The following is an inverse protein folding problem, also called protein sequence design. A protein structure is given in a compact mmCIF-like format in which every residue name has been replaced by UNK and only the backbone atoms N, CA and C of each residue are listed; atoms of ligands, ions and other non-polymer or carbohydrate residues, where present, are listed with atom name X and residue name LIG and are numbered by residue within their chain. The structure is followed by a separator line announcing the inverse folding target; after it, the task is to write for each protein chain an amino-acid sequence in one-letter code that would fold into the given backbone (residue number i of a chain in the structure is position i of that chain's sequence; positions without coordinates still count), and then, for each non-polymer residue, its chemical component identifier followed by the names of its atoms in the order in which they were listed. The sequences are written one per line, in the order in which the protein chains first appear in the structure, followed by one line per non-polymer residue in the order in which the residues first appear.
data_IF_553479179693
#
_entry.id   IF_553479179693
#
_cell.length_a   1.000
_cell.length_b   1.000
_cell.length_c   1.000
_cell.angle_alpha   90.00
_cell.angle_beta   90.00
_cell.angle_gamma   90.00
#
_symmetry.space_group_name_H-M   'P 1'
#
loop_
_entity.id
_entity.type
_entity.pdbx_description
1 polymer ?
#
# COMPACT_ATOMS: atom_id res chain seq x y z
N UNK A 1 4.23 21.39 -7.84
CA UNK A 1 4.45 20.47 -9.05
C UNK A 1 3.62 19.18 -8.69
N UNK A 2 2.42 18.69 -8.68
CA UNK A 2 1.70 18.00 -8.41
C UNK A 2 2.30 16.54 -9.29
N UNK A 3 2.81 15.37 -8.11
CA UNK A 3 3.36 14.14 -9.16
C UNK A 3 2.19 13.21 -9.57
N UNK A 4 2.65 13.69 -10.70
CA UNK A 4 1.50 12.38 -11.84
C UNK A 4 1.45 11.18 -11.59
N UNK A 5 2.58 10.35 -10.60
CA UNK A 5 2.51 8.82 -10.25
C UNK A 5 1.69 8.69 -8.94
N UNK A 6 0.66 9.53 -8.19
CA UNK A 6 -0.03 9.35 -7.72
C UNK A 6 -1.51 9.61 -7.84
N UNK A 7 -1.40 9.94 -8.86
CA UNK A 7 -3.04 10.52 -10.02
C UNK A 7 -3.66 8.79 -9.97
N UNK A 8 -2.44 8.38 -10.84
CA UNK A 8 -3.05 6.99 -11.21
C UNK A 8 -3.56 5.65 -10.02
N UNK A 9 -3.75 5.98 -9.24
CA UNK A 9 -3.98 4.90 -7.83
C UNK A 9 -5.52 5.66 -7.33
N UNK A 10 -6.16 6.58 -7.79
CA UNK A 10 -7.68 6.94 -7.34
C UNK A 10 -8.58 6.48 -8.27
N UNK A 11 -8.71 5.99 -9.02
CA UNK A 11 -9.53 5.28 -10.17
C UNK A 11 -10.31 4.42 -9.30
N UNK A 12 -9.35 3.16 -9.40
CA UNK A 12 -9.77 2.06 -9.00
C UNK A 12 -10.21 1.91 -8.00
N UNK A 13 -10.22 2.40 -6.97
CA UNK A 13 -10.25 2.47 -5.46
C UNK A 13 -12.26 2.80 -5.14
N UNK A 14 -12.80 3.56 -6.18
CA UNK A 14 -13.98 4.01 -6.50
C UNK A 14 -15.20 3.11 -6.32
N UNK A 15 -15.15 1.51 -7.16
CA UNK A 15 -15.65 0.82 -7.60
C UNK A 15 -15.79 -0.26 -6.45
N UNK A 16 -15.03 -0.22 -5.32
CA UNK A 16 -15.88 -1.64 -3.69
C UNK A 16 -16.15 -1.26 -3.13
N UNK A 17 -16.19 0.04 -2.82
CA UNK A 17 -16.75 0.84 -1.41
C UNK A 17 -18.46 1.20 -0.98
N UNK A 18 -18.98 0.73 -0.59
CA UNK A 18 -20.23 0.85 0.57
C UNK A 18 -20.25 2.24 1.08
N UNK A 19 -21.47 2.88 0.54
CA UNK A 19 -21.80 4.29 0.30
C UNK A 19 -21.76 5.07 1.49
N UNK A 20 -21.60 4.26 2.69
CA UNK A 20 -21.59 5.22 4.68
C UNK A 20 -20.92 5.54 4.99
N UNK A 21 -19.29 5.79 4.33
CA UNK A 21 -18.06 6.46 5.32
C UNK A 21 -17.78 7.43 4.60
N UNK A 22 -18.27 8.37 3.45
CA UNK A 22 -17.70 9.53 2.73
C UNK A 22 -18.00 10.83 4.14
N UNK A 23 -17.45 10.66 5.37
CA UNK A 23 -17.11 11.75 6.23
C UNK A 23 -16.12 11.25 6.32
N UNK A 24 -15.40 12.72 5.91
CA UNK A 24 -13.68 13.46 6.49
C UNK A 24 -12.64 13.03 5.99
N UNK A 25 -12.44 12.04 5.14
CA UNK A 25 -11.40 11.03 4.80
C UNK A 25 -10.62 10.48 5.55
N UNK A 26 -11.30 9.54 6.26
CA UNK A 26 -11.47 9.00 6.99
C UNK A 26 -11.93 7.12 6.78
N UNK A 27 -11.04 6.68 6.94
CA UNK A 27 -11.88 5.11 6.37
C UNK A 27 -11.34 4.15 7.94
N UNK A 28 -12.11 2.73 8.05
CA UNK A 28 -11.70 2.08 8.97
C UNK A 28 -11.13 0.99 8.22
N UNK A 29 -10.16 0.27 8.75
CA UNK A 29 -9.70 -0.44 7.79
C UNK A 29 -9.71 -1.98 9.42
N UNK A 30 -10.49 -2.44 8.64
CA UNK A 30 -10.26 -3.90 9.36
C UNK A 30 -9.52 -5.07 8.92
N UNK A 31 -8.86 -5.41 10.14
CA UNK A 31 -7.67 -6.85 10.09
C UNK A 31 -7.84 -7.74 11.30
N UNK A 32 -7.59 -9.25 10.77
CA UNK A 32 -7.87 -10.54 11.81
C UNK A 32 -6.74 -10.18 13.07
N UNK A 33 -6.92 -10.30 14.07
CA UNK A 33 -6.18 -10.23 14.89
C UNK A 33 -5.82 -12.03 15.27
N UNK A 34 -4.90 -12.73 14.72
CA UNK A 34 -4.71 -14.18 14.96
C UNK A 34 -4.33 -14.81 16.40
N UNK A 35 -4.00 -13.82 17.01
CA UNK A 35 -3.82 -13.85 18.28
C UNK A 35 -4.97 -13.78 19.50
N UNK A 36 -5.54 -12.86 19.15
CA UNK A 36 -6.85 -12.82 19.41
C UNK A 36 -8.40 -13.38 19.61
N UNK A 37 -8.02 -14.03 17.98
CA UNK A 37 -9.36 -14.40 17.31
C UNK A 37 -9.98 -13.64 16.78
N UNK A 38 -10.08 -12.28 16.71
CA UNK A 38 -10.79 -11.32 16.58
C UNK A 38 -10.55 -10.50 15.79
N UNK A 39 -11.55 -9.94 14.98
CA UNK A 39 -11.34 -8.27 14.01
C UNK A 39 -11.57 -7.38 14.50
N UNK A 40 -10.11 -7.15 14.77
CA UNK A 40 -10.09 -5.61 14.86
C UNK A 40 -10.56 -4.46 13.80
N UNK A 41 -10.40 -3.30 13.87
CA UNK A 41 -10.50 -2.18 13.49
C UNK A 41 -9.91 -0.92 13.49
N UNK A 42 -9.45 -0.87 12.84
CA UNK A 42 -8.20 1.03 12.99
C UNK A 42 -9.13 1.96 12.22
N UNK A 43 -8.91 3.26 12.34
CA UNK A 43 -8.76 4.46 11.71
C UNK A 43 -7.80 4.77 11.06
N UNK A 44 -8.38 5.29 9.52
CA UNK A 44 -6.54 5.79 9.18
C UNK A 44 -7.61 6.74 8.40
N UNK A 45 -6.28 7.39 8.00
CA UNK A 45 -6.76 8.65 6.79
C UNK A 45 -6.75 7.89 5.51
N UNK A 46 -7.07 8.66 4.67
CA UNK A 46 -7.23 8.61 3.24
C UNK A 46 -5.94 9.33 2.57
N UNK A 47 -5.40 8.99 1.69
CA UNK A 47 -4.04 9.50 1.61
C UNK A 47 -4.19 10.86 0.69
N UNK A 48 -5.26 11.12 -0.32
CA UNK A 48 -5.80 12.64 -0.77
C UNK A 48 -6.16 13.79 0.73
N UNK A 49 -6.47 13.00 1.91
CA UNK A 49 -6.99 13.91 2.95
C UNK A 49 -6.19 14.18 4.00
N UNK A 50 -4.91 13.97 3.70
CA UNK A 50 -4.06 14.46 4.70
C UNK A 50 -3.17 15.66 3.98
N UNK A 51 -2.91 16.56 5.02
CA UNK A 51 -2.21 17.68 4.12
C UNK A 51 -0.75 17.56 4.10
N UNK A 52 0.19 16.65 4.77
CA UNK A 52 1.43 15.90 4.26
C UNK A 52 1.30 14.90 4.37
N UNK A 53 1.84 14.33 2.73
CA UNK A 53 1.47 12.62 2.45
C UNK A 53 2.43 12.06 3.13
N UNK A 54 2.47 10.87 2.84
CA UNK A 54 3.65 9.83 3.42
C UNK A 54 4.31 9.66 2.25
N UNK A 55 5.66 9.84 2.71
CA UNK A 55 6.66 9.11 1.50
C UNK A 55 7.58 8.02 1.91
N UNK A 56 7.93 7.52 0.79
CA UNK A 56 9.61 6.55 1.05
C UNK A 56 10.60 7.57 1.20
N UNK A 57 11.57 7.14 2.45
CA UNK A 57 12.80 7.66 2.64
C UNK A 57 13.78 7.83 0.95
N UNK A 58 13.97 9.26 0.34
CA UNK A 58 14.66 9.59 -0.53
C UNK A 58 13.42 9.71 -1.81
N UNK A 59 11.85 9.14 -1.27
CA UNK A 59 11.04 10.22 -2.82
C UNK A 59 10.88 8.35 -3.61
N UNK A 60 9.75 8.92 -4.39
CA UNK A 60 9.46 8.29 -5.70
C UNK A 60 10.34 6.82 -5.90
N UNK A 61 12.09 7.88 -6.88
CA UNK A 61 12.17 7.27 -7.45
C UNK A 61 12.92 6.47 -6.40
N UNK A 62 13.70 6.89 -5.66
CA UNK A 62 14.41 5.49 -4.16
C UNK A 62 13.18 4.37 -4.32
N UNK A 63 12.24 4.69 -4.05
CA UNK A 63 10.98 3.84 -3.61
C UNK A 63 11.11 2.71 -5.15
N UNK A 64 11.30 3.06 -6.11
CA UNK A 64 10.98 2.50 -7.54
C UNK A 64 12.44 1.35 -7.37
N UNK A 65 13.31 2.00 -7.37
CA UNK A 65 14.68 1.42 -6.86
C UNK A 65 14.82 0.20 -6.44
N UNK A 66 14.10 0.41 -4.86
CA UNK A 66 13.96 -0.53 -3.83
C UNK A 66 13.55 -1.72 -4.00
N UNK A 67 12.05 -1.03 -5.25
CA UNK A 67 11.43 -2.53 -5.71
C UNK A 67 12.03 -3.33 -6.59
N UNK A 68 12.81 -2.62 -7.46
CA UNK A 68 13.80 -2.97 -8.22
C UNK A 68 14.30 -4.07 -8.13
N UNK A 69 15.24 -3.95 -6.77
CA UNK A 69 16.36 -3.97 -6.00
C UNK A 69 15.73 -5.52 -5.41
N UNK A 70 14.69 -5.56 -4.33
CA UNK A 70 14.63 -6.16 -4.08
C UNK A 70 13.49 -7.17 -4.32
N UNK A 71 12.83 -6.94 -5.42
CA UNK A 71 11.58 -7.96 -6.12
C UNK A 71 12.27 -8.97 -6.74
N UNK A 72 12.28 -10.55 -6.60
CA UNK A 72 12.62 -11.72 -7.04
C UNK A 72 11.63 -11.98 -8.05
N UNK A 73 11.81 -12.38 -8.90
CA UNK A 73 10.78 -12.78 -9.94
C UNK A 73 10.74 -14.44 -9.37
N UNK A 74 9.16 -14.83 -8.88
CA UNK A 74 9.04 -16.31 -8.80
C UNK A 74 9.15 -16.96 -9.91
N UNK A 75 9.92 -18.38 -9.19
CA UNK A 75 10.42 -19.09 -10.48
C UNK A 75 9.28 -19.71 -11.81
N UNK A 76 8.63 -20.12 -10.60
CA UNK A 76 7.00 -20.62 -11.41
C UNK A 76 6.46 -19.93 -12.54
N UNK A 77 5.91 -18.43 -11.68
CA UNK A 77 5.68 -17.49 -12.75
C UNK A 77 6.72 -16.84 -14.22
N UNK A 78 7.99 -17.26 -13.55
CA UNK A 78 8.63 -17.24 -14.72
C UNK A 78 8.83 -17.99 -15.61
N UNK A 79 8.63 -19.04 -15.33
CA UNK A 79 8.56 -20.39 -16.45
C UNK A 79 7.73 -20.26 -17.35
N UNK A 80 6.29 -19.82 -16.43
CA UNK A 80 4.86 -19.59 -17.22
C UNK A 80 4.75 -18.33 -17.65
N UNK A 81 5.77 -17.36 -18.19
CA UNK A 81 5.91 -15.84 -18.49
C UNK A 81 4.48 -15.07 -18.06
N UNK A 82 4.17 -15.82 -16.59
CA UNK A 82 3.11 -14.52 -15.98
C UNK A 82 3.63 -13.46 -15.62
N UNK A 83 3.08 -12.54 -16.43
CA UNK A 83 3.20 -11.32 -16.26
C UNK A 83 2.50 -10.16 -15.42
N UNK A 84 2.29 -9.15 -15.03
CA UNK A 84 0.82 -8.30 -14.33
C UNK A 84 2.44 -7.07 -13.25
N UNK A 85 0.40 -6.73 -12.52
CA UNK A 85 0.99 -5.82 -11.28
C UNK A 85 0.24 -6.33 -10.72
N UNK A 86 0.53 -6.42 -9.17
CA UNK A 86 -0.19 -6.79 -8.16
C UNK A 86 -0.63 -5.58 -7.15
N UNK A 87 -1.83 -5.39 -7.36
CA UNK A 87 -2.16 -3.67 -6.15
C UNK A 87 -2.35 -4.15 -5.10
N UNK A 88 -1.55 -3.39 -4.30
CA UNK A 88 -1.44 -3.91 -2.51
C UNK A 88 -1.85 -2.75 -1.67
N UNK A 89 -2.64 -2.95 -0.78
CA UNK A 89 -2.82 -1.74 0.04
C UNK A 89 -2.01 -2.07 1.62
N UNK A 90 -1.66 -1.08 2.09
CA UNK A 90 -0.67 -1.12 3.44
C UNK A 90 -1.01 0.05 4.07
N UNK A 91 -0.60 0.15 5.46
CA UNK A 91 -1.05 1.72 6.19
C UNK A 91 0.24 1.93 6.71
N UNK A 92 0.73 3.04 6.27
CA UNK A 92 2.26 4.16 7.03
C UNK A 92 1.58 4.51 8.49
N UNK A 93 2.00 4.05 9.18
CA UNK A 93 1.63 4.29 10.76
C UNK A 93 2.42 5.83 10.92
N UNK A 94 1.87 6.23 12.75
CA UNK A 94 2.66 7.33 12.77
C UNK A 94 4.03 7.64 12.63
N UNK A 95 4.79 6.44 13.11
CA UNK A 95 6.30 6.13 12.89
C UNK A 95 6.84 5.86 11.69
N UNK A 96 6.10 5.73 10.95
CA UNK A 96 6.46 5.59 9.41
C UNK A 96 6.35 4.24 9.44
N UNK A 97 6.12 3.33 9.99
CA UNK A 97 6.23 1.94 9.79
C UNK A 97 5.11 1.24 9.47
N UNK A 98 4.96 0.65 8.30
CA UNK A 98 4.41 0.05 7.41
C UNK A 98 3.24 -1.13 8.53
N UNK A 99 2.35 -1.60 8.19
CA UNK A 99 1.54 -2.57 8.46
C UNK A 99 0.67 -2.64 7.34
N UNK A 100 -0.33 -3.85 7.62
CA UNK A 100 -1.93 -4.15 7.23
C UNK A 100 -1.63 -4.93 5.79
N UNK A 101 -0.65 -5.02 5.60
CA UNK A 101 -0.44 -4.98 4.00
C UNK A 101 -1.29 -6.42 3.18
N UNK A 102 -2.16 -5.93 2.34
CA UNK A 102 -3.02 -6.44 1.83
C UNK A 102 -3.01 -6.92 0.37
N UNK A 103 -3.50 -7.89 -0.20
CA UNK A 103 -3.60 -7.37 -2.00
C UNK A 103 -5.05 -7.40 -2.15
N UNK A 104 -5.28 -6.02 -2.90
CA UNK A 104 -6.71 -5.54 -3.36
C UNK A 104 -6.76 -6.43 -4.76
N UNK A 105 -5.70 -6.12 -5.79
CA UNK A 105 -5.69 -7.10 -7.06
C UNK A 105 -4.50 -7.58 -7.15
N UNK A 106 -4.79 -9.43 -7.00
CA UNK A 106 -3.29 -10.36 -7.30
C UNK A 106 -3.53 -10.66 -9.08
N UNK A 107 -2.50 -11.23 -8.90
CA UNK A 107 -2.15 -12.10 -10.56
C UNK A 107 -2.34 -13.32 -10.61
N UNK A 108 -1.19 -14.07 -9.81
CA UNK A 108 -1.14 -15.43 -9.40
C UNK A 108 -0.46 -15.13 -7.80
N UNK A 109 -0.47 -16.46 -6.93
CA UNK A 109 -0.57 -16.73 -5.93
C UNK A 109 0.89 -16.33 -6.03
N UNK A 110 2.25 -16.79 -6.47
CA UNK A 110 3.53 -16.39 -6.08
C UNK A 110 3.79 -15.22 -6.24
N UNK A 111 3.64 -14.51 -7.69
CA UNK A 111 4.05 -12.93 -7.68
C UNK A 111 2.88 -12.03 -6.00
N UNK A 112 1.53 -12.54 -5.77
CA UNK A 112 1.30 -12.13 -5.06
C UNK A 112 1.84 -11.94 -3.22
N UNK A 113 2.05 -13.25 -3.15
CA UNK A 113 3.15 -13.35 -1.99
C UNK A 113 4.38 -12.68 -1.64
N UNK A 114 4.92 -12.21 -3.19
CA UNK A 114 6.49 -11.81 -3.38
C UNK A 114 6.16 -10.17 -2.90
N UNK A 115 4.86 -9.65 -3.67
CA UNK A 115 4.96 -8.51 -3.36
C UNK A 115 4.19 -8.04 -2.08
N UNK A 116 4.04 -8.72 -1.48
CA UNK A 116 3.53 -8.97 -0.38
C UNK A 116 5.02 -8.96 0.69
N UNK A 117 5.96 -9.67 0.33
CA UNK A 117 6.99 -9.76 1.12
C UNK A 117 8.04 -8.27 0.89
N UNK A 118 7.75 -7.93 -0.46
CA UNK A 118 8.59 -6.81 -0.88
C UNK A 118 8.49 -5.32 -0.39
N UNK A 119 6.69 -5.06 0.10
CA UNK A 119 6.18 -3.98 0.72
C UNK A 119 7.17 -3.99 1.83
N UNK A 120 6.55 -5.52 3.02
CA UNK A 120 7.18 -5.44 4.24
C UNK A 120 8.71 -5.36 4.61
N UNK A 121 9.52 -5.57 3.95
CA UNK A 121 10.95 -5.17 3.80
C UNK A 121 11.32 -3.68 3.53
N UNK A 122 10.44 -2.79 3.46
CA UNK A 122 10.66 -1.39 3.29
C UNK A 122 10.90 -0.80 4.47
N UNK A 123 11.95 -0.14 4.12
CA UNK A 123 12.13 0.60 5.60
C UNK A 123 11.14 1.71 6.14
N UNK A 124 10.98 2.43 6.77
CA UNK A 124 10.25 3.54 7.65
C UNK A 124 10.17 4.51 6.58
N UNK A 125 9.03 5.13 6.26
CA UNK A 125 8.09 5.84 5.50
C UNK A 125 8.96 7.58 6.77
N UNK A 126 8.99 8.23 5.90
CA UNK A 126 7.94 9.66 6.65
C UNK A 126 6.60 9.43 6.84
N UNK A 127 5.76 9.49 7.93
CA UNK A 127 4.33 9.58 8.37
C UNK A 127 3.74 10.71 7.96
N UNK A 128 2.25 10.84 7.36
CA UNK A 128 1.83 11.52 6.88
C UNK A 128 1.08 12.48 7.99
N UNK A 129 0.60 13.42 7.63
CA UNK A 129 0.03 14.66 8.63
C UNK A 129 -0.89 15.15 8.56
N UNK A 130 -1.74 15.30 9.42
CA UNK A 130 -3.05 16.36 9.73
C UNK A 130 -3.01 17.39 10.60
N UNK A 131 -2.76 18.61 10.57
CA UNK A 131 -2.82 19.93 11.59
C UNK A 131 -1.47 19.21 11.81
N UNK A 132 -0.03 19.65 11.57
CA UNK A 132 1.06 19.43 12.14
C UNK A 132 0.97 17.83 12.41
N UNK A 133 0.10 16.85 13.25
CA UNK A 133 0.28 15.88 13.89
C UNK A 133 0.38 14.91 12.97
N UNK A 134 1.31 13.54 13.32
CA UNK A 134 1.39 12.66 12.42
C UNK A 134 0.39 11.44 12.66
N UNK A 135 -0.34 10.83 11.54
CA UNK A 135 -1.47 10.17 11.44
C UNK A 135 -1.15 8.86 10.51
N UNK A 136 -1.84 8.16 10.82
CA UNK A 136 -2.01 6.78 10.18
C UNK A 136 -2.73 6.88 8.86
N UNK A 137 -1.78 6.32 7.45
CA UNK A 137 -2.29 6.65 6.36
C UNK A 137 -2.44 5.22 5.47
N UNK A 138 -3.72 5.23 4.83
CA UNK A 138 -4.04 4.43 3.92
C UNK A 138 -3.65 4.51 2.60
N UNK A 139 -2.76 3.16 2.06
CA UNK A 139 -1.61 3.79 0.78
C UNK A 139 -1.59 2.37 -0.01
N UNK A 140 -2.18 2.51 -1.40
CA UNK A 140 -1.94 1.66 -2.26
C UNK A 140 -0.86 1.86 -3.39
N UNK A 141 -0.60 0.39 -3.72
CA UNK A 141 1.00 0.39 -4.40
C UNK A 141 0.77 -0.44 -5.48
N UNK A 142 1.27 -0.36 -6.72
CA UNK A 142 1.39 -1.38 -7.42
C UNK A 142 2.60 -2.19 -7.84
N UNK A 143 2.86 -3.47 -8.01
CA UNK A 143 3.65 -3.97 -7.55
C UNK A 143 4.24 -3.97 -9.11
N UNK A 144 4.56 -4.12 -10.07
CA UNK A 144 5.05 -4.62 -11.50
C UNK A 144 5.89 -5.51 -11.59
N UNK A 145 5.69 -6.85 -12.10
CA UNK A 145 6.20 -7.94 -12.60
C UNK A 145 5.95 -8.08 -14.14
N UNK A 146 7.50 -7.97 -14.79
CA UNK A 146 7.91 -7.94 -16.43
C UNK A 146 8.96 -8.81 -16.51
N UNK A 147 8.95 -9.49 -17.56
CA UNK A 147 10.11 -10.56 -17.82
C UNK A 147 10.66 -9.27 -19.04
#
# INVERSE_FOLDING_TARGET
MINTSCKIFFIIAASVMSLAAYGQGRRTVAYHDSRLNQTMRIEVYDYDFVDEQPHFPGGDKAMVKFINEHRRYPADAYLNRVEGRVLCSFVVNTDGAISHVRILRGVEPSLNAEAVRVINEMPRWRPGKVDDATVPVFCILPIPFRL
#
